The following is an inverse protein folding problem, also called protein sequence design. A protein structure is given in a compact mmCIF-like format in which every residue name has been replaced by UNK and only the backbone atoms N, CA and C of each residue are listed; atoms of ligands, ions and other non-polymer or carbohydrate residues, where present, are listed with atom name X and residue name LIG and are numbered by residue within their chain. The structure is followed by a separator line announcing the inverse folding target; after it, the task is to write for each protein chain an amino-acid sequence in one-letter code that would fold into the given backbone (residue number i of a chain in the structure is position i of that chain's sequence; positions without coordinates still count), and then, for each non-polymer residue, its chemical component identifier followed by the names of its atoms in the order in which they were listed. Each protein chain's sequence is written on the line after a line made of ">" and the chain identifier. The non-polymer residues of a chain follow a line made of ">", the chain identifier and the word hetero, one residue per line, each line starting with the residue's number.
data_IF_249975439180
#
_entry.id   IF_249975439180
#
_cell.length_a   1.000
_cell.length_b   1.000
_cell.length_c   1.000
_cell.angle_alpha   90.00
_cell.angle_beta   90.00
_cell.angle_gamma   90.00
#
_symmetry.space_group_name_H-M   'P 1'
#
loop_
_entity.id
_entity.type
_entity.pdbx_description
1 polymer ?
#
# COMPACT_ATOMS: atom_id res chain seq x y z
N UNK A 1 -18.03 -34.88 17.36
CA UNK A 1 -17.35 -33.80 17.84
C UNK A 1 -16.19 -33.98 16.57
N UNK A 2 -15.38 -32.69 15.84
CA UNK A 2 -15.50 -31.01 16.33
C UNK A 2 -16.20 -30.21 15.03
N UNK A 3 -16.47 -28.96 15.85
CA UNK A 3 -17.52 -28.39 15.02
C UNK A 3 -16.62 -27.60 13.72
N UNK A 4 -17.74 -27.31 13.05
CA UNK A 4 -18.50 -26.04 11.73
C UNK A 4 -18.29 -25.01 12.99
N UNK A 5 -17.35 -24.41 12.67
CA UNK A 5 -17.38 -23.17 12.74
C UNK A 5 -17.38 -22.02 11.26
N UNK A 6 -18.60 -21.48 10.69
CA UNK A 6 -18.75 -20.71 9.71
C UNK A 6 -17.84 -19.32 9.84
N UNK A 7 -17.23 -19.22 8.87
CA UNK A 7 -16.47 -17.76 8.63
C UNK A 7 -17.44 -17.59 7.28
N UNK A 8 -18.38 -15.86 7.99
CA UNK A 8 -19.09 -15.43 6.95
C UNK A 8 -18.99 -14.25 6.45
N UNK A 9 -17.72 -14.42 6.00
CA UNK A 9 -17.08 -12.93 5.01
C UNK A 9 -16.17 -13.50 3.49
N UNK A 10 -16.27 -14.77 3.23
CA UNK A 10 -15.92 -15.02 1.67
C UNK A 10 -17.07 -15.20 0.78
N UNK A 11 -17.40 -14.33 0.26
CA UNK A 11 -17.85 -14.10 -0.80
C UNK A 11 -17.34 -13.21 -1.74
N UNK A 12 -16.59 -13.71 -3.01
CA UNK A 12 -16.35 -13.09 -4.13
C UNK A 12 -16.01 -14.27 -4.88
N UNK A 13 -16.26 -14.57 -5.94
CA UNK A 13 -16.35 -15.85 -6.73
C UNK A 13 -14.83 -15.48 -7.68
N UNK A 14 -14.48 -16.77 -7.93
CA UNK A 14 -14.38 -17.51 -9.52
C UNK A 14 -13.64 -15.87 -10.48
N UNK A 15 -12.60 -15.96 -10.51
CA UNK A 15 -11.97 -14.99 -11.12
C UNK A 15 -11.86 -15.53 -12.25
N UNK A 16 -12.38 -15.76 -13.31
CA UNK A 16 -12.09 -16.38 -14.50
C UNK A 16 -10.60 -15.57 -14.95
N UNK A 17 -9.59 -16.61 -15.97
CA UNK A 17 -8.53 -15.87 -16.93
C UNK A 17 -9.11 -15.05 -17.76
N UNK A 18 -8.23 -13.96 -17.87
CA UNK A 18 -8.76 -12.97 -19.10
C UNK A 18 -7.40 -13.03 -19.40
N UNK A 19 -7.02 -13.28 -20.84
CA UNK A 19 -6.25 -13.02 -21.85
C UNK A 19 -5.84 -11.34 -22.09
N UNK A 20 -4.89 -10.47 -21.97
CA UNK A 20 -5.35 -9.13 -22.49
C UNK A 20 -4.58 -9.45 -23.98
N UNK A 21 -4.97 -9.73 -25.02
CA UNK A 21 -4.29 -8.74 -26.23
C UNK A 21 -5.57 -7.71 -26.72
N UNK A 22 -4.80 -6.69 -26.53
CA UNK A 22 -5.82 -5.16 -26.88
C UNK A 22 -6.19 -4.28 -25.74
N UNK A 23 -6.07 -2.76 -26.39
CA UNK A 23 -6.09 -1.49 -25.77
C UNK A 23 -7.38 -1.35 -24.61
N UNK A 24 -7.58 -1.39 -24.01
CA UNK A 24 -9.02 -0.99 -23.32
C UNK A 24 -8.59 0.27 -22.59
N UNK A 25 -9.01 1.12 -22.93
CA UNK A 25 -9.42 2.65 -22.44
C UNK A 25 -10.91 2.27 -20.92
N UNK A 26 -10.22 2.54 -20.25
CA UNK A 26 -11.23 2.69 -18.56
C UNK A 26 -12.07 3.43 -19.31
N UNK A 27 -13.32 3.27 -19.43
CA UNK A 27 -14.67 4.03 -20.01
C UNK A 27 -14.49 5.11 -18.12
N UNK A 28 -14.40 6.03 -17.84
CA UNK A 28 -14.86 6.76 -17.11
C UNK A 28 -16.66 6.76 -16.66
N UNK A 29 -17.18 5.82 -16.10
CA UNK A 29 -18.76 5.75 -15.90
C UNK A 29 -18.90 6.21 -14.80
N UNK A 30 -19.85 7.68 -14.85
CA UNK A 30 -20.21 8.07 -13.83
C UNK A 30 -21.01 8.16 -12.91
N UNK A 31 -21.02 7.30 -11.69
CA UNK A 31 -21.46 7.06 -10.39
C UNK A 31 -21.70 7.89 -9.69
N UNK A 32 -22.54 8.69 -9.22
CA UNK A 32 -22.78 9.70 -8.24
C UNK A 32 -23.92 8.62 -7.14
N UNK A 33 -23.19 8.39 -6.56
CA UNK A 33 -23.86 7.98 -5.08
C UNK A 33 -22.86 8.29 -3.63
N UNK A 34 -23.94 9.27 -2.71
CA UNK A 34 -23.55 9.62 -1.80
C UNK A 34 -22.50 8.53 -0.94
N UNK A 35 -22.16 9.22 0.59
CA UNK A 35 -21.58 8.88 1.78
C UNK A 35 -20.82 7.77 1.85
N UNK A 36 -19.76 7.22 0.98
CA UNK A 36 -18.29 6.72 2.26
C UNK A 36 -17.93 6.84 0.87
N UNK A 37 -16.64 7.60 1.34
CA UNK A 37 -15.30 7.63 0.46
C UNK A 37 -14.95 6.17 -0.21
N UNK A 38 -15.99 5.59 -1.11
CA UNK A 38 -15.20 4.29 -1.89
C UNK A 38 -13.65 4.55 -2.23
N UNK A 39 -12.92 4.10 -1.93
CA UNK A 39 -11.60 4.14 -2.58
C UNK A 39 -11.54 3.03 -3.14
N UNK A 40 -11.22 3.71 -5.01
CA UNK A 40 -11.60 3.00 -6.27
C UNK A 40 -10.13 2.49 -6.45
N UNK A 41 -10.15 0.94 -6.37
CA UNK A 41 -8.74 0.49 -7.00
C UNK A 41 -8.16 0.64 -8.20
N UNK A 42 -7.21 1.78 -8.13
CA UNK A 42 -6.24 2.17 -9.10
C UNK A 42 -5.48 0.95 -10.19
N UNK A 43 -5.47 0.08 -10.79
CA UNK A 43 -4.92 -0.60 -11.78
C UNK A 43 -4.01 0.00 -13.36
N UNK A 44 -3.15 -0.35 -13.09
CA UNK A 44 -2.18 0.45 -14.39
C UNK A 44 -1.34 -0.56 -14.36
N UNK A 45 -1.41 -0.91 -15.67
CA UNK A 45 0.20 -1.67 -16.47
C UNK A 45 0.79 -1.19 -16.99
N UNK A 46 2.51 -1.14 -16.76
CA UNK A 46 3.57 -0.33 -17.29
C UNK A 46 4.28 -1.58 -17.47
N UNK A 47 5.30 -1.55 -18.96
CA UNK A 47 6.45 -2.20 -18.86
C UNK A 47 7.76 -1.68 -18.27
N UNK A 48 8.36 -2.67 -17.74
CA UNK A 48 10.00 -2.49 -17.50
C UNK A 48 10.44 -2.09 -18.36
N UNK A 49 11.11 -1.05 -18.17
CA UNK A 49 12.54 -0.90 -18.53
C UNK A 49 13.44 -1.40 -19.22
N UNK A 50 14.99 -1.59 -19.69
CA UNK A 50 15.46 -1.78 -19.76
C UNK A 50 16.69 -2.31 -19.04
N UNK A 51 16.82 -1.49 -17.58
CA UNK A 51 17.35 -1.01 -16.66
C UNK A 51 16.38 -1.92 -15.32
N UNK A 52 15.07 -2.31 -15.56
CA UNK A 52 14.63 -2.37 -14.46
C UNK A 52 13.87 -1.82 -13.83
N UNK A 53 13.43 -0.75 -14.27
CA UNK A 53 12.85 0.27 -13.18
C UNK A 53 11.34 0.55 -14.23
N UNK A 54 10.62 0.84 -13.16
CA UNK A 54 8.92 0.88 -13.72
C UNK A 54 8.48 2.45 -13.16
N UNK A 55 7.87 2.89 -13.90
CA UNK A 55 7.54 4.06 -13.91
C UNK A 55 5.96 4.40 -13.04
N UNK A 56 5.98 4.92 -12.46
CA UNK A 56 4.77 5.44 -11.21
C UNK A 56 3.64 6.36 -12.18
N UNK A 57 2.44 6.29 -12.79
CA UNK A 57 1.81 7.52 -13.09
C UNK A 57 1.62 8.72 -11.92
N UNK A 58 0.89 9.59 -12.91
CA UNK A 58 0.63 11.03 -11.92
C UNK A 58 -0.27 10.88 -11.02
N UNK A 59 -1.27 10.25 -11.68
CA UNK A 59 -3.08 9.69 -10.41
C UNK A 59 -1.99 8.81 -9.36
N UNK A 60 -1.51 7.82 -9.66
CA UNK A 60 -0.89 7.01 -8.30
C UNK A 60 -0.26 7.71 -7.43
N UNK A 61 0.85 8.19 -7.67
CA UNK A 61 1.53 9.25 -6.95
C UNK A 61 0.54 10.44 -6.25
N UNK A 62 -0.12 10.75 -6.84
CA UNK A 62 -0.93 12.01 -6.22
C UNK A 62 -2.24 11.24 -4.75
N UNK A 63 -2.69 10.24 -5.02
CA UNK A 63 -3.39 9.00 -4.49
C UNK A 63 -2.59 8.68 -3.42
N UNK A 64 -1.17 8.26 -4.03
CA UNK A 64 0.04 7.71 -2.51
C UNK A 64 0.71 8.86 -1.83
N UNK A 65 0.32 10.05 -2.22
CA UNK A 65 0.79 11.43 -1.54
C UNK A 65 2.46 10.74 -1.71
N UNK A 66 3.28 10.34 -3.04
CA UNK A 66 4.32 10.52 -3.16
C UNK A 66 5.01 11.82 -3.63
N UNK A 67 6.28 12.23 -2.80
CA UNK A 67 7.00 13.52 -3.63
C UNK A 67 8.27 12.85 -4.29
N UNK A 68 9.11 14.17 -4.92
CA UNK A 68 10.16 13.36 -5.73
C UNK A 68 10.96 13.14 -4.43
N UNK A 69 11.71 11.96 -4.40
CA UNK A 69 12.65 12.22 -3.39
C UNK A 69 12.47 10.87 -2.12
N UNK A 70 11.54 10.56 -2.21
CA UNK A 70 11.15 9.68 -1.26
C UNK A 70 11.36 8.42 -1.27
N UNK A 71 12.15 7.81 0.02
CA UNK A 71 12.25 6.21 -0.32
C UNK A 71 11.38 5.14 0.04
N UNK A 72 10.66 4.13 -0.20
CA UNK A 72 10.56 3.07 -0.74
C UNK A 72 10.92 1.57 -0.28
N UNK A 73 10.19 0.87 0.84
CA UNK A 73 10.54 0.14 1.17
C UNK A 73 10.05 -1.14 0.14
N UNK A 74 10.82 -1.85 -0.74
CA UNK A 74 10.37 -2.78 -1.32
C UNK A 74 10.20 -4.18 -0.96
N UNK A 75 9.40 -5.16 -0.54
CA UNK A 75 9.35 -6.34 -0.13
C UNK A 75 8.85 -7.54 -1.38
N UNK A 76 9.12 -8.90 -1.28
CA UNK A 76 8.10 -9.44 -2.56
C UNK A 76 7.34 -10.58 -1.11
N UNK A 77 6.19 -10.84 -2.00
CA UNK A 77 5.75 -12.13 -1.21
C UNK A 77 5.58 -13.58 -1.83
N UNK A 78 6.78 -14.15 -0.95
CA UNK A 78 7.16 -15.49 -1.70
C UNK A 78 6.03 -16.52 -2.64
N UNK A 79 4.80 -16.30 -1.70
CA UNK A 79 3.73 -17.36 -2.03
C UNK A 79 2.72 -16.75 -3.04
N UNK A 80 2.85 -15.72 -3.25
CA UNK A 80 2.08 -14.79 -4.67
C UNK A 80 2.47 -14.10 -5.58
N UNK A 81 3.90 -14.01 -5.38
CA UNK A 81 4.88 -13.41 -6.28
C UNK A 81 4.74 -12.14 -6.52
N UNK A 82 4.10 -11.28 -5.77
CA UNK A 82 3.53 -9.97 -5.55
C UNK A 82 4.70 -9.17 -4.76
N UNK A 83 4.95 -7.73 -5.40
CA UNK A 83 5.53 -6.60 -5.33
C UNK A 83 4.82 -6.06 -4.29
N UNK A 84 5.05 -5.68 -3.06
CA UNK A 84 4.71 -4.75 -2.45
C UNK A 84 5.94 -3.85 -1.71
N UNK A 85 5.06 -1.95 -2.41
CA UNK A 85 6.08 -0.99 -1.72
C UNK A 85 5.32 -0.40 -0.73
N UNK A 86 5.90 0.17 0.23
CA UNK A 86 5.62 1.38 1.54
C UNK A 86 6.31 2.15 1.92
N UNK A 87 5.85 3.23 2.34
CA UNK A 87 6.72 4.24 2.26
C UNK A 87 7.22 3.98 3.30
N UNK A 88 8.21 4.02 3.75
CA UNK A 88 9.38 4.72 4.56
C UNK A 88 8.82 5.36 6.03
N UNK A 89 8.25 4.98 6.99
CA UNK A 89 8.08 5.47 7.69
C UNK A 89 9.38 6.12 8.76
N UNK A 90 9.28 7.34 9.26
CA UNK A 90 10.24 7.29 10.71
C UNK A 90 9.01 5.71 11.76
N UNK A 91 10.51 5.50 12.70
CA UNK A 91 10.14 4.36 14.05
C UNK A 91 10.73 4.79 14.70
N UNK A 92 10.06 4.73 16.33
CA UNK A 92 10.58 4.76 17.54
C UNK A 92 12.27 3.65 17.54
N UNK A 93 13.39 4.22 17.65
CA UNK A 93 15.02 3.49 17.69
C UNK A 93 14.84 2.22 18.90
N UNK A 94 13.89 2.29 20.05
CA UNK A 94 13.79 1.69 21.03
C UNK A 94 12.32 0.30 20.50
N UNK A 95 11.55 0.85 20.64
CA UNK A 95 10.11 0.07 20.54
C UNK A 95 9.98 -0.20 18.68
N UNK A 96 9.93 0.24 17.94
CA UNK A 96 9.39 0.28 16.26
C UNK A 96 8.32 0.25 16.20
N UNK A 97 7.40 0.94 17.55
CA UNK A 97 5.92 1.87 16.94
C UNK A 97 6.47 3.20 16.35
N UNK A 98 5.11 3.11 15.52
CA UNK A 98 4.97 4.04 14.24
C UNK A 98 4.31 5.29 15.43
N UNK A 99 3.99 5.47 16.22
CA UNK A 99 2.86 6.01 17.11
C UNK A 99 3.42 7.19 17.94
N UNK A 100 3.54 7.96 17.97
CA UNK A 100 3.83 9.42 18.92
C UNK A 100 4.97 9.48 18.93
N UNK A 101 5.54 10.16 17.64
CA UNK A 101 6.99 10.06 17.77
C UNK A 101 7.08 11.36 17.66
N UNK A 102 8.39 11.57 18.83
CA UNK A 102 9.47 12.70 18.68
C UNK A 102 10.68 12.93 18.03
N UNK A 103 11.25 14.24 17.57
CA UNK A 103 12.47 14.08 16.47
C UNK A 103 12.90 14.34 18.12
N UNK A 104 14.15 13.87 19.02
CA UNK A 104 15.39 14.47 19.23
C UNK A 104 16.65 14.62 19.13
N UNK A 105 16.55 14.46 18.30
CA UNK A 105 18.30 14.32 16.74
C UNK A 105 17.89 14.62 15.42
N UNK A 106 17.86 14.93 14.76
CA UNK A 106 17.96 14.88 13.27
C UNK A 106 18.29 13.11 12.59
N UNK A 107 16.83 13.06 12.74
CA UNK A 107 16.62 11.31 12.21
C UNK A 107 16.48 10.40 13.46
N UNK A 108 16.86 11.19 14.29
CA UNK A 108 16.05 10.22 15.67
C UNK A 108 15.07 10.22 16.30
N UNK A 109 14.37 9.09 16.35
CA UNK A 109 12.98 9.32 16.69
C UNK A 109 12.62 8.78 17.88
N UNK A 110 12.12 8.62 19.04
CA UNK A 110 11.38 8.49 19.92
C UNK A 110 10.10 8.42 19.97
N UNK A 111 9.21 7.58 20.75
CA UNK A 111 8.16 7.75 20.86
C UNK A 111 7.71 7.77 22.51
N UNK A 112 6.60 9.22 22.64
CA UNK A 112 6.35 9.30 24.25
C UNK A 112 6.66 8.41 25.31
N UNK A 113 6.00 7.51 25.00
CA UNK A 113 6.35 6.26 25.68
C UNK A 113 7.53 6.09 26.17
N UNK A 114 8.47 5.68 25.27
CA UNK A 114 9.91 5.45 25.65
C UNK A 114 10.99 6.95 26.17
N UNK A 115 10.30 8.05 25.98
CA UNK A 115 10.90 9.36 26.35
C UNK A 115 10.66 9.15 28.12
N UNK A 116 9.37 8.71 28.19
CA UNK A 116 9.35 8.67 29.39
C UNK A 116 9.83 7.71 30.58
N UNK A 117 10.24 6.73 30.05
CA UNK A 117 11.09 5.84 30.49
C UNK A 117 12.70 6.09 30.50
N UNK A 118 13.13 7.22 29.47
CA UNK A 118 14.56 7.29 30.17
C UNK A 118 14.68 8.60 31.32
N UNK A 119 13.78 8.63 32.21
CA UNK A 119 14.08 9.45 33.76
C UNK A 119 14.42 8.72 34.42
#
# INVERSE_FOLDING_TARGET
>A
MLYLEKNPWIGVDSFEKVSYHGTIEPSICSLRKGGKSMEKPVVVTRRVDELGRIVLPIELRKQAGIEKGEEFQISVRESSGEIILKKVKPVCLRCQSEEGLRELKPGCYLCERCIGELR
#
